data_IF_219602206428
#
_entry.id   IF_219602206428
#
_cell.length_a   1.000
_cell.length_b   1.000
_cell.length_c   1.000
_cell.angle_alpha   90.00
_cell.angle_beta   90.00
_cell.angle_gamma   90.00
#
_symmetry.space_group_name_H-M   'P 1'
#
loop_
_entity.id
_entity.type
_entity.pdbx_description
1 polymer ?
#
# COMPACT_ATOMS: atom_id res chain seq x y z
N UNK A 1 7.90 6.71 -12.73
CA UNK A 1 6.80 6.89 -11.89
C UNK A 1 5.02 7.38 -12.76
N UNK A 2 4.05 6.96 -12.32
CA UNK A 2 2.96 7.44 -12.93
C UNK A 2 2.31 7.25 -12.07
N UNK A 3 0.46 8.57 -12.02
CA UNK A 3 0.05 8.03 -10.66
C UNK A 3 -0.87 6.88 -10.97
N UNK A 4 -1.02 6.19 -9.53
CA UNK A 4 -1.60 5.04 -9.44
C UNK A 4 -0.27 4.22 -8.79
N UNK A 5 1.04 4.37 -9.31
CA UNK A 5 1.62 3.38 -9.23
C UNK A 5 1.69 2.86 -8.10
N UNK A 6 2.04 1.65 -7.49
CA UNK A 6 2.33 1.13 -6.08
C UNK A 6 4.22 1.28 -5.90
N UNK A 7 4.71 2.36 -4.99
CA UNK A 7 5.82 2.69 -4.82
C UNK A 7 6.30 1.48 -3.14
N UNK A 8 6.90 0.56 -3.95
CA UNK A 8 7.58 -0.49 -2.97
C UNK A 8 8.85 -0.07 -2.48
N UNK A 9 8.75 0.15 -1.26
CA UNK A 9 10.35 1.09 -0.51
C UNK A 9 10.79 -0.63 -0.15
N UNK A 10 12.10 -0.50 -0.40
CA UNK A 10 13.26 -1.45 -0.06
C UNK A 10 14.00 -1.25 0.88
N UNK A 11 14.23 -2.16 2.16
CA UNK A 11 14.96 -2.09 3.20
C UNK A 11 16.03 -1.51 2.80
N UNK A 12 17.00 -0.27 3.38
CA UNK A 12 18.90 -0.42 3.39
C UNK A 12 19.43 -0.42 4.27
N UNK A 13 20.95 -0.66 4.75
CA UNK A 13 21.28 -1.20 5.49
C UNK A 13 21.67 0.32 6.87
N UNK A 14 20.99 1.55 6.40
CA UNK A 14 20.69 2.56 7.79
C UNK A 14 19.66 2.84 7.80
N UNK A 15 18.93 1.92 7.56
CA UNK A 15 17.42 1.92 7.74
C UNK A 15 16.75 2.26 9.51
N UNK A 16 15.71 2.85 9.45
CA UNK A 16 15.38 3.20 10.60
C UNK A 16 14.35 2.39 11.59
N UNK A 17 14.56 1.88 12.98
CA UNK A 17 13.74 1.07 14.25
C UNK A 17 12.89 0.37 13.54
N UNK A 18 12.01 1.11 12.82
CA UNK A 18 10.44 0.90 12.08
C UNK A 18 10.38 -0.10 11.41
N UNK A 19 11.53 0.16 10.21
CA UNK A 19 11.34 -0.68 8.85
C UNK A 19 12.05 -1.90 9.45
N UNK A 20 13.21 -1.95 10.39
CA UNK A 20 13.73 -3.32 11.27
C UNK A 20 12.25 -3.93 11.35
N UNK A 21 11.77 -3.24 12.10
CA UNK A 21 10.06 -3.94 12.93
C UNK A 21 9.40 -4.67 11.79
N UNK A 22 8.68 -3.70 11.05
CA UNK A 22 8.38 -4.34 9.59
C UNK A 22 8.79 -5.59 9.08
N UNK A 23 10.27 -5.73 8.44
CA UNK A 23 10.73 -7.25 8.48
C UNK A 23 10.79 -8.50 9.09
N UNK A 24 10.88 -7.56 10.23
CA UNK A 24 10.93 -8.35 11.47
C UNK A 24 9.16 -9.41 11.34
N UNK A 25 8.17 -8.58 11.35
CA UNK A 25 6.78 -9.01 11.70
C UNK A 25 6.63 -9.66 10.21
N UNK A 26 6.70 -9.43 8.77
CA UNK A 26 6.92 -10.30 8.06
C UNK A 26 7.23 -11.52 7.91
N UNK A 27 8.82 -11.63 8.58
CA UNK A 27 9.74 -12.92 8.98
C UNK A 27 9.15 -14.22 9.45
N UNK A 28 8.32 -13.71 10.55
CA UNK A 28 7.66 -14.35 11.51
C UNK A 28 6.23 -14.66 10.81
N UNK A 29 5.43 -14.08 10.23
CA UNK A 29 4.71 -14.49 9.48
C UNK A 29 4.49 -15.10 8.51
N UNK A 30 5.74 -15.01 7.72
CA UNK A 30 6.08 -16.06 6.44
C UNK A 30 6.27 -17.40 7.32
N UNK A 31 7.30 -17.24 8.42
CA UNK A 31 7.76 -18.81 8.82
C UNK A 31 5.70 -19.47 10.01
N UNK A 32 5.19 -19.06 10.27
CA UNK A 32 4.42 -19.06 10.93
C UNK A 32 3.15 -19.99 9.73
N UNK A 33 3.20 -18.84 8.88
CA UNK A 33 2.17 -19.67 7.47
C UNK A 33 3.01 -20.00 6.24
N UNK A 34 4.04 -20.40 5.83
CA UNK A 34 4.89 -20.92 5.08
C UNK A 34 4.54 -19.77 4.08
N UNK A 35 4.29 -19.04 4.08
CA UNK A 35 4.31 -17.88 2.91
C UNK A 35 5.78 -17.42 2.37
N UNK A 36 5.53 -17.27 0.86
CA UNK A 36 6.81 -16.54 0.12
C UNK A 36 7.52 -15.82 0.91
N UNK A 37 8.81 -15.64 0.77
CA UNK A 37 10.19 -14.94 1.86
C UNK A 37 10.63 -13.81 0.60
N UNK A 38 10.63 -13.88 -0.59
CA UNK A 38 10.74 -13.12 -2.08
C UNK A 38 10.98 -11.84 -1.67
N UNK A 39 10.03 -10.87 -1.11
CA UNK A 39 9.64 -9.70 -0.92
C UNK A 39 9.62 -8.97 0.19
N UNK A 40 10.82 -9.89 1.18
CA UNK A 40 10.63 -9.91 2.54
C UNK A 40 11.52 -8.43 2.56
N UNK A 41 12.57 -7.86 1.83
CA UNK A 41 12.97 -6.56 2.28
C UNK A 41 12.06 -5.50 1.76
N UNK A 42 10.95 -5.45 1.05
CA UNK A 42 9.88 -4.64 0.97
C UNK A 42 9.03 -4.27 2.25
N UNK A 43 9.77 -3.09 2.49
CA UNK A 43 9.15 -2.56 3.94
C UNK A 43 7.71 -1.20 4.00
N UNK A 44 8.02 -0.67 2.85
CA UNK A 44 7.09 0.41 2.97
C UNK A 44 6.53 0.67 1.57
N UNK A 45 4.87 0.27 1.22
CA UNK A 45 3.80 0.76 -0.05
C UNK A 45 4.08 2.15 0.22
N UNK A 46 3.96 2.75 -0.83
CA UNK A 46 3.33 4.09 -0.79
C UNK A 46 1.93 4.57 -2.44
N UNK A 47 1.54 5.28 -2.68
CA UNK A 47 0.84 5.49 -3.89
C UNK A 47 1.33 6.57 -4.46
N UNK A 48 1.92 6.98 -6.15
CA UNK A 48 2.38 7.64 -6.63
C UNK A 48 0.88 8.41 -7.07
N UNK A 49 1.21 9.55 -7.24
CA UNK A 49 0.28 10.82 -7.27
C UNK A 49 0.70 11.72 -8.88
N UNK A 50 2.24 11.42 -8.81
CA UNK A 50 2.89 12.09 -9.96
C UNK A 50 3.91 11.48 -10.44
N UNK A 51 4.83 12.14 -11.34
CA UNK A 51 6.17 11.03 -11.13
C UNK A 51 6.98 11.33 -10.32
N UNK A 52 6.78 12.35 -9.33
CA UNK A 52 7.92 12.37 -8.06
C UNK A 52 7.31 12.16 -6.89
N UNK A 53 5.92 12.42 -6.53
CA UNK A 53 5.59 12.63 -5.73
C UNK A 53 4.16 11.54 -5.28
N UNK A 54 4.38 10.99 -4.14
CA UNK A 54 3.46 9.80 -3.50
C UNK A 54 3.06 10.46 -1.93
N UNK A 55 1.51 9.97 -2.15
CA UNK A 55 0.94 9.78 -0.36
C UNK A 55 1.40 8.61 0.17
N UNK A 56 1.59 8.31 1.12
CA UNK A 56 2.28 7.53 2.08
C UNK A 56 1.69 7.92 3.47
N UNK A 57 1.41 6.24 4.18
CA UNK A 57 0.84 6.17 5.87
C UNK A 57 2.51 6.23 6.80
N UNK A 58 2.82 7.08 7.05
CA UNK A 58 4.51 7.18 7.94
C UNK A 58 4.22 7.52 9.40
N UNK A 59 5.18 7.27 9.70
CA UNK A 59 4.58 7.74 11.58
C UNK A 59 4.12 8.94 11.49
N UNK A 60 4.09 9.76 11.59
CA UNK A 60 3.30 11.04 11.20
C UNK A 60 2.02 11.38 11.02
N UNK A 61 1.70 10.13 10.33
CA UNK A 61 0.48 9.75 9.41
C UNK A 61 0.52 10.18 8.20
N UNK A 62 -0.50 9.95 7.25
CA UNK A 62 -0.88 10.77 6.22
C UNK A 62 0.25 12.00 5.16
N UNK A 63 0.96 11.75 4.95
CA UNK A 63 1.54 12.28 4.36
C UNK A 63 2.11 12.72 2.50
N UNK A 64 2.29 13.52 1.93
CA UNK A 64 2.56 13.81 0.57
C UNK A 64 4.41 13.67 0.55
N UNK A 65 4.77 13.24 0.11
CA UNK A 65 6.21 12.91 0.00
C UNK A 65 6.92 13.48 -1.15
N UNK A 66 7.85 14.19 -1.92
CA UNK A 66 8.57 14.27 -2.73
C UNK A 66 9.60 13.57 -3.04
N UNK A 67 9.95 12.31 -3.70
CA UNK A 67 10.94 11.29 -3.94
C UNK A 67 11.98 11.93 -4.25
N UNK A 68 12.01 13.02 -4.80
CA UNK A 68 13.34 13.70 -5.45
C UNK A 68 14.19 14.70 -4.77
N UNK A 69 13.31 14.86 -3.13
CA UNK A 69 13.75 15.10 -2.67
C UNK A 69 14.65 14.47 -1.39
N UNK A 70 14.74 13.41 -1.43
CA UNK A 70 14.59 12.75 -0.35
C UNK A 70 16.39 12.39 -0.16
N UNK A 71 16.53 12.23 1.45
CA UNK A 71 18.21 12.05 1.82
C UNK A 71 18.29 11.20 2.95
N UNK A 72 18.88 10.28 2.37
CA UNK A 72 19.22 9.51 1.58
C UNK A 72 18.16 9.41 0.47
N UNK A 73 18.23 9.37 -1.25
CA UNK A 73 17.22 8.35 -2.12
C UNK A 73 16.81 7.40 -1.54
N UNK A 74 15.47 7.11 -1.58
CA UNK A 74 14.77 5.92 -1.28
C UNK A 74 15.10 4.30 -2.46
N UNK A 75 15.68 3.20 -2.44
CA UNK A 75 15.30 2.32 -2.89
C UNK A 75 13.74 1.78 -3.38
N UNK A 76 13.53 1.50 -4.13
CA UNK A 76 11.86 1.07 -4.16
C UNK A 76 11.82 0.15 -5.64
N UNK A 77 11.12 -0.76 -5.43
CA UNK A 77 10.30 -1.18 -6.51
C UNK A 77 8.74 -0.51 -7.19
N UNK A 78 8.57 -0.75 -8.28
CA UNK A 78 7.51 0.19 -9.20
C UNK A 78 6.55 -0.84 -9.76
N UNK A 79 5.06 -0.90 -9.28
CA UNK A 79 4.16 -2.16 -9.63
C UNK A 79 2.98 -0.58 -10.35
N UNK A 80 2.97 -1.16 -11.74
CA UNK A 80 1.76 -0.12 -12.36
C UNK A 80 0.11 -1.08 -12.82
N UNK A 81 -0.63 -0.40 -12.49
CA UNK A 81 -1.93 -0.75 -12.73
C UNK A 81 -1.74 -1.29 -14.12
N UNK A 82 -2.60 -2.63 -14.63
CA UNK A 82 -2.55 -2.40 -16.10
C UNK A 82 -3.76 -1.92 -16.56
N UNK A 83 -5.38 -1.78 -15.50
CA UNK A 83 -5.73 -0.48 -15.62
C UNK A 83 -5.68 0.44 -14.91
N UNK A 84 -5.45 1.43 -16.77
CA UNK A 84 -5.61 2.68 -15.90
C UNK A 84 -6.45 3.50 -15.39
N UNK A 85 -7.66 3.41 -15.37
CA UNK A 85 -9.11 4.13 -14.73
C UNK A 85 -8.88 3.23 -13.07
N UNK A 86 -8.24 1.98 -13.33
CA UNK A 86 -8.74 1.89 -11.94
C UNK A 86 -7.17 2.09 -11.13
N UNK A 87 -6.47 2.55 -11.88
CA UNK A 87 -4.98 3.42 -10.85
C UNK A 87 -5.27 4.69 -10.77
N UNK A 88 -6.01 5.40 -11.30
CA UNK A 88 -6.52 6.94 -11.47
C UNK A 88 -7.63 6.95 -11.03
N UNK A 89 -8.32 5.91 -10.13
CA UNK A 89 -9.63 5.83 -9.41
C UNK A 89 -8.35 5.61 -8.01
N UNK A 90 -7.32 5.03 -7.80
CA UNK A 90 -6.67 4.93 -6.37
C UNK A 90 -6.00 5.79 -6.22
N UNK A 91 -5.26 6.46 -7.35
CA UNK A 91 -5.30 8.37 -7.02
C UNK A 91 -5.95 8.98 -6.73
N UNK A 92 -6.98 8.99 -6.94
CA UNK A 92 -8.17 10.17 -6.58
C UNK A 92 -8.57 9.45 -5.15
N UNK A 93 -8.33 8.35 -4.53
CA UNK A 93 -8.96 7.94 -3.45
C UNK A 93 -7.44 8.48 -2.59
N UNK A 94 -6.28 8.68 -2.86
CA UNK A 94 -5.21 8.63 -2.03
C UNK A 94 -5.39 10.00 -1.87
N UNK A 95 -5.77 10.77 -2.56
CA UNK A 95 -5.47 12.29 -2.73
C UNK A 95 -6.82 12.67 -1.37
N UNK A 96 -8.25 12.11 -1.72
CA UNK A 96 -8.72 11.91 -0.91
C UNK A 96 -8.89 12.05 0.91
N UNK A 97 -7.97 11.14 0.95
CA UNK A 97 -7.64 10.52 2.63
C UNK A 97 -6.25 11.73 3.07
N UNK A 98 -5.60 11.93 1.96
CA UNK A 98 -4.81 13.03 2.20
C UNK A 98 -5.81 14.31 2.03
N UNK A 99 -5.97 15.07 1.70
CA UNK A 99 -6.55 16.70 1.79
C UNK A 99 -8.18 16.24 3.10
N UNK A 100 -8.44 15.27 3.42
CA UNK A 100 -9.55 14.72 4.71
C UNK A 100 -8.23 15.02 6.05
N UNK A 101 -7.52 14.42 5.67
CA UNK A 101 -6.19 14.28 6.96
C UNK A 101 -5.76 16.00 7.24
N UNK A 102 -5.70 16.86 5.94
CA UNK A 102 -5.37 18.29 6.45
C UNK A 102 -6.47 19.10 6.58
N UNK A 103 -7.59 18.73 5.88
CA UNK A 103 -9.13 19.72 6.50
C UNK A 103 -9.36 19.17 8.09
N UNK A 104 -8.66 17.77 8.24
CA UNK A 104 -9.34 17.48 9.85
C UNK A 104 -10.34 17.20 9.83
N UNK A 105 -11.23 16.15 8.99
CA UNK A 105 -12.37 15.23 8.32
C UNK A 105 -11.84 13.63 8.89
N UNK A 106 -10.78 13.34 9.03
CA UNK A 106 -10.19 11.96 9.82
C UNK A 106 -8.60 12.80 10.18
N UNK A 107 -8.19 11.59 11.18
CA UNK A 107 -6.89 12.00 11.69
C UNK A 107 -6.07 11.59 11.26
N UNK A 108 -6.41 10.46 10.55
CA UNK A 108 -5.12 9.89 9.21
C UNK A 108 -3.81 9.70 10.32
N UNK A 109 -3.86 8.51 11.40
CA UNK A 109 -2.59 8.43 12.08
C UNK A 109 -2.41 7.45 11.47
N UNK A 110 -1.03 7.25 11.92
CA UNK A 110 0.08 6.05 11.62
C UNK A 110 0.28 5.00 12.44
N UNK A 111 -0.51 3.92 12.06
CA UNK A 111 0.25 3.01 13.58
C UNK A 111 0.92 1.68 13.86
N UNK A 112 1.96 1.25 14.21
CA UNK A 112 3.44 0.53 13.77
C UNK A 112 2.34 -0.86 15.02
N UNK A 113 1.59 -0.87 16.10
CA UNK A 113 0.92 -1.70 16.71
C UNK A 113 -0.04 -2.80 15.62
N UNK A 114 -0.70 -1.54 15.12
CA UNK A 114 -1.51 -2.05 13.34
C UNK A 114 -1.23 -3.16 13.29
N UNK A 115 0.19 -2.29 12.28
CA UNK A 115 0.73 -2.99 11.58
C UNK A 115 1.97 -4.21 11.82
N UNK A 116 2.04 -4.65 13.12
CA UNK A 116 2.37 -5.57 14.19
C UNK A 116 1.23 -7.05 14.18
N UNK A 117 0.18 -6.14 14.79
CA UNK A 117 -0.91 -7.17 14.88
C UNK A 117 -1.45 -7.92 13.48
N UNK A 118 -1.58 -7.34 12.39
CA UNK A 118 -1.59 -7.47 10.72
C UNK A 118 -0.99 -8.87 10.46
N UNK A 119 0.40 -9.07 11.39
CA UNK A 119 1.51 -10.31 10.81
C UNK A 119 0.58 -11.11 11.37
N UNK A 120 0.22 -11.53 12.72
CA UNK A 120 -0.93 -12.56 13.22
C UNK A 120 -2.33 -12.83 12.80
N UNK A 121 -2.87 -12.17 11.78
CA UNK A 121 -4.12 -12.36 11.42
C UNK A 121 -3.67 -13.26 10.60
N UNK A 122 -4.54 -14.03 10.30
CA UNK A 122 -4.76 -15.49 9.37
C UNK A 122 -6.51 -14.97 8.55
N UNK A 123 -6.47 -15.23 7.22
CA UNK A 123 -7.97 -14.66 7.00
C UNK A 123 -8.71 -15.75 6.13
N UNK A 124 -9.91 -15.53 6.08
CA UNK A 124 -11.25 -16.18 5.45
C UNK A 124 -11.65 -14.80 4.09
N UNK A 125 -12.40 -15.43 3.32
CA UNK A 125 -12.48 -15.35 1.66
C UNK A 125 -13.77 -14.35 2.14
N UNK A 126 -14.46 -14.49 3.17
CA UNK A 126 -16.02 -14.21 2.57
C UNK A 126 -16.00 -12.91 3.78
N UNK A 127 -16.24 -11.83 3.23
CA UNK A 127 -16.36 -10.34 3.67
C UNK A 127 -17.90 -10.18 3.14
N UNK A 128 -18.64 -9.62 3.66
CA UNK A 128 -19.59 -8.24 3.15
C UNK A 128 -19.28 -7.17 2.41
N UNK A 129 -20.02 -6.72 1.29
CA UNK A 129 -19.36 -5.38 0.76
C UNK A 129 -19.21 -4.71 2.19
N UNK A 130 -20.03 -4.24 3.00
CA UNK A 130 -20.44 -3.30 3.78
C UNK A 130 -19.06 -3.50 4.87
N UNK A 131 -18.76 -4.82 5.23
CA UNK A 131 -17.16 -5.36 5.85
C UNK A 131 -15.95 -4.07 4.83
N UNK A 132 -16.14 -4.61 3.59
CA UNK A 132 -15.08 -4.25 2.46
C UNK A 132 -14.81 -2.62 2.71
N UNK A 133 -16.31 -1.67 2.48
CA UNK A 133 -16.18 -0.44 2.84
C UNK A 133 -15.88 -0.19 4.00
N UNK A 134 -16.08 -0.50 4.93
CA UNK A 134 -16.07 -0.02 6.24
C UNK A 134 -14.79 -0.20 6.47
N UNK A 135 -13.59 -1.04 6.35
CA UNK A 135 -12.55 -1.28 6.87
C UNK A 135 -11.60 -0.52 5.96
N UNK A 136 -12.20 -0.31 4.04
CA UNK A 136 -11.29 0.58 3.55
C UNK A 136 -11.26 1.84 3.81
N UNK A 137 -12.32 2.70 4.55
CA UNK A 137 -12.35 4.09 4.92
C UNK A 137 -11.55 4.23 6.51
N UNK A 138 -11.53 2.90 7.25
CA UNK A 138 -10.98 3.36 8.71
C UNK A 138 -9.87 3.73 8.95
N UNK A 139 -9.00 4.18 7.70
CA UNK A 139 -7.73 4.98 7.97
C UNK A 139 -7.97 6.23 9.14
N UNK A 140 -8.64 6.61 9.50
CA UNK A 140 -8.69 7.18 10.56
C UNK A 140 -8.45 6.99 11.73
N UNK A 141 -8.41 5.43 12.16
CA UNK A 141 -8.44 5.48 13.44
C UNK A 141 -6.96 4.64 13.58
N UNK A 142 -5.38 4.55 12.78
CA UNK A 142 -4.34 4.01 12.47
C UNK A 142 -4.41 3.26 11.57
N UNK A 143 -3.83 3.22 10.35
CA UNK A 143 -4.01 2.74 9.59
C UNK A 143 -2.22 2.75 9.32
N UNK A 144 -1.31 1.46 8.80
CA UNK A 144 -0.41 1.30 8.35
C UNK A 144 0.02 1.04 6.49
N UNK A 145 1.23 1.31 6.19
CA UNK A 145 1.73 1.28 5.05
C UNK A 145 0.75 0.90 3.99
N UNK A 146 1.03 -0.62 4.26
CA UNK A 146 0.23 -1.30 3.06
C UNK A 146 -1.30 -1.68 3.12
N UNK A 147 -1.80 -1.75 4.38
CA UNK A 147 -3.25 -1.08 4.54
C UNK A 147 -3.49 -0.03 3.91
N UNK A 148 -3.18 1.16 4.02
CA UNK A 148 -3.07 2.02 3.14
C UNK A 148 -3.17 2.04 1.37
N UNK A 149 -2.16 1.99 0.98
CA UNK A 149 -2.05 1.69 -0.25
C UNK A 149 -3.21 0.36 -0.99
N UNK A 150 -3.65 -0.95 -0.46
CA UNK A 150 -4.55 -1.33 -0.53
C UNK A 150 -5.87 -1.03 -0.32
N UNK A 151 -6.22 0.41 0.52
CA UNK A 151 -7.37 0.98 0.70
C UNK A 151 -7.34 1.61 -0.59
N UNK A 152 -6.47 2.19 -1.09
CA UNK A 152 -6.84 4.02 -1.94
C UNK A 152 -7.35 2.45 -2.84
N UNK A 153 -6.84 1.11 -3.41
CA UNK A 153 -7.42 0.68 -4.60
C UNK A 153 -8.83 -0.10 -4.40
N UNK A 154 -8.82 -0.38 -3.60
CA UNK A 154 -10.50 -1.03 -3.12
C UNK A 154 -11.54 -0.11 -3.07
N UNK A 155 -10.90 1.19 -2.73
CA UNK A 155 -12.08 2.39 -2.97
C UNK A 155 -11.94 2.92 -4.03
N UNK A 156 -10.98 3.04 -4.51
CA UNK A 156 -10.64 3.29 -6.02
C UNK A 156 -11.87 2.57 -7.15
N UNK A 157 -11.85 0.97 -6.93
CA UNK A 157 -12.45 0.34 -7.41
C UNK A 157 -14.17 0.42 -7.49
N UNK A 158 -14.73 0.88 -5.98
CA UNK A 158 -15.60 1.19 -5.54
C UNK A 158 -16.08 2.19 -5.91
N UNK A 159 -15.40 3.08 -5.95
CA UNK A 159 -15.85 4.41 -7.19
C UNK A 159 -15.81 4.29 -8.31
N UNK A 160 -15.15 3.79 -9.02
CA UNK A 160 -15.01 3.34 -10.38
C UNK A 160 -16.66 2.96 -10.64
N UNK A 161 -16.62 1.55 -10.12
CA UNK A 161 -17.43 1.29 -10.75
C UNK A 161 -18.66 0.85 -9.82
N UNK A 162 -19.11 2.25 -9.21
CA UNK A 162 -20.31 2.67 -7.79
C UNK A 162 -21.71 2.02 -8.83
N UNK A 163 -21.90 2.04 -9.94
CA UNK A 163 -23.53 1.26 -10.80
C UNK A 163 -23.26 0.44 -11.11
N UNK A 164 -22.40 -0.19 -10.94
CA UNK A 164 -22.20 -2.31 -11.28
C UNK A 164 -23.12 -2.65 -10.54
N UNK A 165 -24.03 -3.95 -10.50
CA UNK A 165 -25.05 -4.91 -10.13
C UNK A 165 -24.10 -6.38 -10.91
N UNK A 166 -24.02 -7.02 -10.05
CA UNK A 166 -23.25 -6.87 -8.59
C UNK A 166 -21.88 -5.73 -8.64
N UNK A 167 -21.84 -5.53 -7.59
CA UNK A 167 -20.51 -4.92 -7.29
C UNK A 167 -19.33 -5.48 -7.41
N UNK A 168 -17.90 -4.50 -7.91
CA UNK A 168 -17.11 -5.33 -8.20
C UNK A 168 -16.49 -6.31 -6.90
N UNK A 169 -15.61 -7.19 -7.85
CA UNK A 169 -15.08 -8.11 -6.55
C UNK A 169 -13.69 -7.26 -5.89
N UNK A 170 -13.36 -8.23 -4.82
CA UNK A 170 -12.34 -7.56 -4.11
C UNK A 170 -11.03 -7.20 -5.26
N UNK A 171 -9.90 -6.06 -5.32
CA UNK A 171 -8.78 -6.18 -5.95
C UNK A 171 -7.82 -7.25 -5.22
N UNK A 172 -7.69 -7.04 -3.93
CA UNK A 172 -6.63 -7.71 -2.69
C UNK A 172 -7.89 -9.10 -2.87
N UNK A 173 -6.68 -10.51 -2.82
CA UNK A 173 -7.44 -11.57 -1.63
C UNK A 173 -7.62 -11.76 -0.50
N UNK A 174 -6.76 -10.82 0.05
CA UNK A 174 -6.47 -10.81 1.54
C UNK A 174 -7.19 -9.09 1.69
N UNK A 175 -7.67 -8.77 3.25
CA UNK A 175 -8.37 -8.09 3.24
C UNK A 175 -7.19 -6.77 4.07
N UNK A 176 -7.02 -5.64 3.34
CA UNK A 176 -6.28 -4.66 3.64
C UNK A 176 -5.97 -4.30 5.20
N UNK A 177 -6.20 -4.62 5.85
CA UNK A 177 -5.80 -4.33 7.58
C UNK A 177 -5.10 -5.72 7.71
N UNK A 178 -4.83 -6.40 7.17
CA UNK A 178 -4.28 -8.03 7.28
C UNK A 178 -2.46 -8.11 6.57
N UNK A 179 -3.25 -7.26 5.65
CA UNK A 179 -1.76 -7.43 4.46
C UNK A 179 -0.69 -6.67 4.80
N UNK A 180 0.40 -6.92 4.68
CA UNK A 180 1.72 -7.23 5.04
C UNK A 180 2.49 -6.17 3.81
N UNK A 181 3.48 -5.36 3.82
CA UNK A 181 4.03 -4.99 2.50
C UNK A 181 4.56 -5.80 1.66
N UNK A 182 4.75 -7.29 1.85
CA UNK A 182 5.27 -8.41 1.63
C UNK A 182 4.88 -8.67 1.07
N UNK A 183 3.39 -9.15 1.43
CA UNK A 183 2.26 -9.83 1.16
C UNK A 183 1.78 -9.03 -0.24
N UNK A 184 1.76 -7.83 -0.75
CA UNK A 184 1.07 -6.61 -1.14
C UNK A 184 1.83 -7.04 -2.60
N UNK A 185 3.36 -7.03 -2.36
CA UNK A 185 4.21 -7.07 -3.10
C UNK A 185 4.42 -8.34 -3.74
N UNK A 186 3.96 -9.35 -3.29
CA UNK A 186 3.87 -10.89 -3.67
C UNK A 186 2.51 -10.66 -4.83
N UNK A 187 1.41 -10.03 -4.04
CA UNK A 187 0.59 -10.19 -4.90
C UNK A 187 0.17 -9.23 -6.60
N UNK A 188 0.70 -8.34 -6.19
CA UNK A 188 1.34 -7.43 -7.22
C UNK A 188 1.99 -8.08 -8.38
N UNK A 189 3.02 -8.83 -8.01
CA UNK A 189 3.82 -9.86 -8.87
C UNK A 189 2.99 -10.88 -9.45
N UNK A 190 1.97 -11.13 -8.67
CA UNK A 190 1.36 -13.00 -9.38
C UNK A 190 -0.03 -12.61 -9.90
N UNK A 191 -0.54 -11.02 -9.41
CA UNK A 191 -2.12 -10.77 -10.24
C UNK A 191 -1.62 -10.20 -11.75
N UNK A 192 -2.69 -10.41 -12.31
CA UNK A 192 -3.26 -10.08 -13.76
C UNK A 192 -3.42 -8.87 -13.51
N UNK A 193 -3.92 -7.96 -12.68
CA UNK A 193 -4.11 -6.09 -12.21
C UNK A 193 -2.90 -5.49 -12.42
N UNK A 194 -1.94 -6.20 -12.14
CA UNK A 194 -0.16 -5.31 -11.62
C UNK A 194 0.40 -6.03 -12.82
N UNK A 195 1.27 -5.44 -13.29
CA UNK A 195 2.90 -5.30 -13.82
C UNK A 195 4.02 -4.55 -12.92
N UNK A 196 5.10 -5.33 -13.30
CA UNK A 196 6.31 -4.85 -12.63
C UNK A 196 7.19 -3.46 -13.58
N UNK A 197 6.70 -2.49 -13.11
CA UNK A 197 7.42 -1.43 -14.05
C UNK A 197 8.59 -0.93 -14.15
N UNK A 198 8.95 -0.77 -12.86
CA UNK A 198 10.82 -1.28 -13.29
C UNK A 198 11.39 -0.85 -11.56
N UNK A 199 12.35 -0.70 -11.54
CA UNK A 199 13.26 -0.62 -10.10
C UNK A 199 13.74 1.06 -10.05
N UNK A 200 13.31 1.73 -9.19
CA UNK A 200 13.97 2.96 -8.65
C UNK A 200 15.49 2.83 -7.77
N UNK A 201 16.16 3.11 -8.13
CA UNK A 201 17.62 2.94 -7.11
C UNK A 201 17.66 4.45 -7.35
N UNK A 202 18.62 5.28 -6.49
CA UNK A 202 19.35 6.44 -6.30
C UNK A 202 18.91 7.93 -7.31
N UNK A 203 17.03 7.58 -7.26
CA UNK A 203 16.73 8.64 -8.16
C UNK A 203 16.72 8.70 -9.32
N UNK A 204 17.05 7.47 -10.11
CA UNK A 204 16.85 7.10 -11.13
C UNK A 204 16.34 5.72 -11.08
N UNK A 205 15.27 5.65 -12.61
CA UNK A 205 14.77 4.58 -13.07
C UNK A 205 15.80 3.77 -13.43
N UNK A 206 15.62 2.44 -12.48
CA UNK A 206 16.35 1.52 -13.61
C UNK A 206 15.26 0.42 -14.19
N UNK A 207 15.07 0.36 -15.16
CA UNK A 207 14.29 -0.44 -15.93
C UNK A 207 15.36 -1.95 -16.64
N UNK A 208 14.99 -3.25 -16.13
CA UNK A 208 15.54 -4.43 -16.41
C UNK A 208 14.64 -4.77 -18.21
#
# INVERSE_FOLDING_TARGET
MQPGDIIFSVKQDDDSATRAFIKAGQLVKAKVFSQDTTYLNVVHPAIAVSDTLVIESVGSGLALTDLSLEKPPRSAMVFSCVDTELGEAATVAAKQFYFDKIGGDIRGRYSVWNAMISAFRRWTSDTTLVTRINESIDIGSGSFCSQFAANCYEVGNLYNEANLLPPPPAIFPNQPSAITPAELATFCDSSPHFYFAGFWQDNVEVRL
#
